data_IF_568969554935
#
_entry.id   IF_568969554935
#
_cell.length_a   1.000
_cell.length_b   1.000
_cell.length_c   1.000
_cell.angle_alpha   90.00
_cell.angle_beta   90.00
_cell.angle_gamma   90.00
#
_symmetry.space_group_name_H-M   'P 1'
#
loop_
_entity.id
_entity.type
_entity.pdbx_description
1 polymer ?
#
# COMPACT_ATOMS: atom_id res chain seq x y z
N UNK A 1 18.03 -8.84 2.01
CA UNK A 1 15.90 -8.66 2.59
C UNK A 1 16.50 -7.13 2.15
N UNK A 2 14.89 -6.74 1.23
CA UNK A 2 14.70 -5.28 1.44
C UNK A 2 13.95 -4.76 2.63
N UNK A 3 14.52 -3.62 3.27
CA UNK A 3 14.03 -2.83 4.30
C UNK A 3 12.65 -2.44 3.93
N UNK A 4 12.10 -2.45 4.43
CA UNK A 4 10.15 -1.62 4.06
C UNK A 4 10.19 -0.72 4.88
N UNK A 5 9.69 0.48 4.12
CA UNK A 5 9.72 1.61 4.78
C UNK A 5 8.30 2.00 4.24
N UNK A 6 7.65 2.69 5.81
CA UNK A 6 5.85 3.23 5.45
C UNK A 6 6.50 4.73 5.89
N UNK A 7 5.92 5.27 4.19
CA UNK A 7 5.61 6.74 4.50
C UNK A 7 4.73 7.17 5.46
N UNK A 8 4.91 8.74 6.00
CA UNK A 8 4.06 9.23 6.74
C UNK A 8 2.62 9.02 6.21
N UNK A 9 2.46 9.84 4.57
CA UNK A 9 1.29 9.72 3.87
C UNK A 9 0.36 8.14 3.53
N UNK A 10 1.51 7.24 3.38
CA UNK A 10 0.64 5.86 3.41
C UNK A 10 0.19 5.42 4.41
N UNK A 11 0.95 5.67 6.28
CA UNK A 11 0.49 5.27 6.97
C UNK A 11 -0.90 5.69 7.36
N UNK A 12 -0.69 7.18 7.69
CA UNK A 12 -1.92 8.10 7.65
C UNK A 12 -3.29 7.53 6.46
N UNK A 13 -3.33 7.25 5.68
CA UNK A 13 -4.43 6.80 4.85
C UNK A 13 -4.38 5.61 5.35
N UNK A 14 -3.83 4.56 5.62
CA UNK A 14 -4.61 3.29 6.07
C UNK A 14 -4.98 3.67 7.47
N UNK A 15 -4.71 4.44 8.26
CA UNK A 15 -5.19 4.23 9.33
C UNK A 15 -6.68 5.12 8.99
N UNK A 16 -6.20 6.15 8.00
CA UNK A 16 -8.11 6.80 8.31
C UNK A 16 -8.98 5.84 7.58
N UNK A 17 -8.47 4.76 6.80
CA UNK A 17 -9.37 3.48 6.56
C UNK A 17 -10.38 2.96 7.22
N UNK A 18 -9.20 2.44 8.02
CA UNK A 18 -9.40 1.69 9.54
C UNK A 18 -9.97 1.91 10.36
N UNK A 19 -9.82 3.56 10.44
CA UNK A 19 -10.52 3.85 11.65
C UNK A 19 -12.44 4.01 11.08
N UNK A 20 -12.58 4.55 9.77
CA UNK A 20 -13.58 4.40 8.89
C UNK A 20 -14.13 3.17 9.04
N UNK A 21 -13.66 2.29 8.71
CA UNK A 21 -13.83 0.96 8.93
C UNK A 21 -14.92 0.67 10.51
N UNK A 22 -13.80 0.71 11.24
CA UNK A 22 -14.32 0.58 12.42
C UNK A 22 -15.30 1.12 13.54
N UNK A 23 -15.59 2.56 12.67
CA UNK A 23 -16.67 2.94 13.32
C UNK A 23 -18.27 2.04 12.78
N UNK A 24 -18.22 1.05 12.06
CA UNK A 24 -19.39 -0.27 11.92
C UNK A 24 -18.78 -1.17 12.00
N UNK A 25 -17.77 -1.65 12.40
CA UNK A 25 -16.94 -2.67 12.42
C UNK A 25 -15.62 -2.66 12.76
N UNK A 26 -15.01 -2.85 14.36
CA UNK A 26 -13.87 -2.27 14.72
C UNK A 26 -13.42 -4.21 14.37
N UNK A 27 -13.53 -5.05 14.95
CA UNK A 27 -12.91 -6.22 14.14
C UNK A 27 -12.19 -6.25 12.76
N UNK A 28 -13.30 -6.03 11.88
CA UNK A 28 -13.02 -6.17 10.46
C UNK A 28 -11.94 -4.98 10.15
N UNK A 29 -11.59 -3.75 11.25
CA UNK A 29 -10.88 -2.81 10.93
C UNK A 29 -9.05 -3.40 11.31
N UNK A 30 -9.19 -3.91 12.47
CA UNK A 30 -7.95 -5.02 12.83
C UNK A 30 -7.53 -5.93 11.88
N UNK A 31 -8.50 -6.56 11.62
CA UNK A 31 -8.11 -7.80 10.82
C UNK A 31 -7.95 -7.28 9.51
N UNK A 32 -8.09 -6.01 8.50
CA UNK A 32 -7.67 -5.39 8.00
C UNK A 32 -6.25 -4.72 8.00
N UNK A 33 -6.04 -4.16 8.90
CA UNK A 33 -4.82 -3.45 9.07
C UNK A 33 -3.48 -4.61 9.61
N UNK A 34 -3.75 -5.82 10.12
CA UNK A 34 -3.28 -6.76 10.09
C UNK A 34 -2.63 -7.58 8.72
N UNK A 35 -4.14 -7.76 7.96
CA UNK A 35 -3.90 -8.40 6.99
C UNK A 35 -2.64 -7.57 6.20
N UNK A 36 -2.93 -6.30 5.92
CA UNK A 36 -2.18 -5.41 5.14
C UNK A 36 -0.36 -5.16 5.37
N UNK A 37 -0.18 -5.77 6.93
CA UNK A 37 0.96 -5.42 7.41
C UNK A 37 1.76 -6.41 6.88
N UNK A 38 0.80 -8.00 7.36
CA UNK A 38 1.57 -9.02 6.61
C UNK A 38 1.65 -8.90 5.06
N UNK A 39 0.86 -8.91 4.48
CA UNK A 39 1.44 -8.72 3.36
C UNK A 39 2.52 -7.87 2.75
N UNK A 40 3.03 -6.55 3.29
CA UNK A 40 3.43 -5.47 2.63
C UNK A 40 4.96 -6.28 3.86
N UNK A 41 5.15 -7.04 4.55
CA UNK A 41 6.33 -7.81 5.29
C UNK A 41 6.71 -8.70 4.05
N UNK A 42 6.05 -8.99 3.31
CA UNK A 42 6.70 -10.24 2.45
C UNK A 42 7.36 -9.23 1.46
N UNK A 43 7.39 -8.40 1.36
CA UNK A 43 8.24 -7.40 0.04
C UNK A 43 9.25 -7.14 0.83
N UNK A 44 9.57 -8.20 2.03
CA UNK A 44 11.20 -7.95 2.40
C UNK A 44 12.12 -8.96 1.64
N UNK A 45 11.19 -10.10 1.40
CA UNK A 45 11.97 -11.41 0.64
C UNK A 45 11.50 -10.98 -1.13
N UNK A 46 10.63 -10.53 -1.72
CA UNK A 46 9.75 -10.47 -2.60
C UNK A 46 9.71 -9.48 -2.99
N UNK A 47 10.85 -8.46 -3.35
CA UNK A 47 10.18 -6.91 -3.11
C UNK A 47 9.21 -6.11 -4.85
N UNK A 48 9.33 -7.44 -5.66
CA UNK A 48 8.90 -7.41 -7.31
C UNK A 48 7.38 -8.14 -7.40
N UNK A 49 7.47 -8.69 -6.43
CA UNK A 49 5.79 -10.17 -6.02
C UNK A 49 4.70 -8.92 -6.20
N UNK A 50 4.68 -7.70 -6.16
CA UNK A 50 3.18 -6.63 -6.78
C UNK A 50 3.10 -6.67 -7.71
N UNK A 51 2.16 -6.17 -8.54
CA UNK A 51 1.93 -5.96 -9.85
C UNK A 51 2.02 -4.07 -10.14
N UNK A 52 2.60 -4.12 -11.55
CA UNK A 52 2.36 -2.71 -12.13
C UNK A 52 1.13 -2.05 -12.11
N UNK A 53 0.88 -1.11 -11.75
CA UNK A 53 -0.70 -0.17 -11.39
C UNK A 53 -1.34 -0.51 -12.91
N UNK A 54 -2.08 -1.06 -13.17
CA UNK A 54 -3.20 -0.58 -14.48
C UNK A 54 -3.12 0.92 -15.12
N UNK A 55 -3.07 1.66 -14.43
CA UNK A 55 -3.25 2.99 -14.68
C UNK A 55 -1.82 3.81 -14.51
N UNK A 56 -0.60 2.96 -14.43
CA UNK A 56 0.79 3.92 -14.99
C UNK A 56 1.59 2.13 -15.28
N UNK A 57 1.71 1.78 -16.44
CA UNK A 57 1.85 0.86 -16.76
C UNK A 57 3.54 0.17 -17.36
N UNK A 58 3.83 1.38 -17.35
CA UNK A 58 5.50 1.84 -17.48
C UNK A 58 6.24 2.17 -16.80
N UNK A 59 5.59 2.42 -15.13
CA UNK A 59 5.94 2.53 -14.28
C UNK A 59 6.89 2.10 -13.52
N UNK A 60 7.57 2.44 -12.83
CA UNK A 60 8.70 1.46 -11.10
C UNK A 60 7.62 1.26 -10.47
N UNK A 61 6.55 1.80 -10.49
CA UNK A 61 5.65 1.38 -9.10
C UNK A 61 4.97 0.25 -9.56
N UNK A 62 4.74 -0.34 -7.98
CA UNK A 62 4.02 -1.77 -8.04
C UNK A 62 3.20 -1.42 -7.13
N UNK A 63 2.04 -2.26 -7.16
CA UNK A 63 0.52 -2.15 -5.94
C UNK A 63 0.57 -3.84 -5.26
N UNK A 64 0.58 -3.81 -4.03
CA UNK A 64 -0.38 -5.03 -3.29
C UNK A 64 -1.71 -5.08 -3.02
N UNK A 65 -2.63 -5.65 -3.64
CA UNK A 65 -4.59 -5.75 -3.27
C UNK A 65 -4.46 -6.30 -1.80
N UNK A 66 -5.09 -5.72 -0.97
CA UNK A 66 -5.86 -6.14 0.19
C UNK A 66 -7.24 -5.95 0.11
N UNK A 67 -8.02 -6.37 -0.05
CA UNK A 67 -9.49 -5.58 0.12
C UNK A 67 -9.75 -5.48 1.49
N UNK A 68 -10.33 -3.77 1.27
CA UNK A 68 -10.40 -3.42 0.32
C UNK A 68 -10.26 -2.30 -0.40
N UNK A 69 -8.09 -2.38 -0.08
CA UNK A 69 -7.39 -1.54 0.41
C UNK A 69 -6.07 -2.19 -1.49
N UNK A 70 -5.66 -1.02 -2.06
CA UNK A 70 -4.50 -1.14 -2.76
C UNK A 70 -4.02 -0.51 -1.85
N UNK A 71 -2.26 -0.88 -1.77
CA UNK A 71 -1.16 -0.16 -1.48
C UNK A 71 0.35 -0.17 -2.70
N UNK A 72 0.72 0.77 -2.67
CA UNK A 72 1.00 1.33 -3.31
C UNK A 72 2.64 1.52 -3.08
N UNK A 73 3.64 0.70 -3.51
CA UNK A 73 4.91 1.11 -3.28
C UNK A 73 6.28 1.38 -4.69
N UNK A 74 7.04 1.63 -4.25
CA UNK A 74 8.81 1.40 -5.63
C UNK A 74 9.52 1.04 -4.69
N UNK A 75 10.54 0.29 -5.25
CA UNK A 75 11.96 -0.40 -4.74
C UNK A 75 12.73 0.81 -4.96
N UNK A 76 13.46 0.98 -3.95
CA UNK A 76 14.77 2.28 -3.99
C UNK A 76 15.81 1.26 -3.44
N UNK A 77 16.98 0.39 -4.48
CA UNK A 77 17.74 0.23 -3.74
C UNK A 77 17.67 -1.20 -3.02
N UNK A 78 18.19 -1.25 -1.74
CA UNK A 78 17.61 -2.13 -0.79
C UNK A 78 16.59 -1.93 0.13
N UNK A 79 15.56 -1.23 -0.31
CA UNK A 79 14.65 -0.42 0.31
C UNK A 79 13.21 -0.80 -0.55
N UNK A 80 11.85 -0.83 0.12
CA UNK A 80 10.71 -0.61 -0.47
C UNK A 80 9.87 0.80 0.43
N UNK A 81 9.76 1.29 -0.52
CA UNK A 81 8.91 2.13 0.37
C UNK A 81 7.59 2.41 0.10
N UNK A 82 6.77 2.25 1.15
CA UNK A 82 5.28 2.39 0.95
C UNK A 82 5.01 3.64 1.02
N UNK A 83 4.15 4.35 -0.52
CA UNK A 83 4.11 5.48 -0.67
C UNK A 83 1.97 5.88 -0.33
N UNK A 84 1.39 4.85 -0.57
CA UNK A 84 0.01 5.47 -0.93
C UNK A 84 -0.88 4.47 -0.62
N UNK A 85 -1.81 4.70 0.29
CA UNK A 85 -2.45 3.40 0.08
C UNK A 85 -4.24 4.05 -0.28
N UNK A 86 -5.22 3.49 -1.02
CA UNK A 86 -6.54 3.64 -1.29
C UNK A 86 -7.38 3.03 -0.89
N UNK A 87 -8.41 3.34 -1.91
CA UNK A 87 -9.55 1.81 -1.89
C UNK A 87 -9.97 1.58 -3.12
N UNK A 88 -10.31 0.47 -3.17
CA UNK A 88 -9.85 -0.32 -4.44
C UNK A 88 -10.50 0.71 -5.97
N UNK A 89 -12.11 1.26 -5.30
CA UNK A 89 -12.93 1.70 -6.37
C UNK A 89 -12.09 2.85 -6.83
N UNK A 90 -11.34 4.00 -6.40
CA UNK A 90 -10.56 4.80 -6.23
C UNK A 90 -10.03 4.87 -7.99
N UNK A 91 -9.33 5.57 -8.60
CA UNK A 91 -8.51 5.44 -9.74
C UNK A 91 -7.16 6.44 -9.23
N UNK A 92 -5.75 5.45 -9.44
CA UNK A 92 -5.12 5.89 -9.29
C UNK A 92 -4.58 7.02 -10.06
N UNK A 93 -3.81 8.20 -9.38
CA UNK A 93 -3.13 9.38 -10.33
C UNK A 93 -1.98 9.31 -9.74
N UNK A 94 -1.25 9.85 -11.20
CA UNK A 94 0.34 9.52 -10.85
C UNK A 94 0.94 11.07 -9.75
N UNK A 95 0.21 12.12 -9.55
CA UNK A 95 0.43 12.74 -8.59
C UNK A 95 0.77 12.59 -7.36
N UNK A 96 -0.25 11.23 -6.89
CA UNK A 96 -0.66 10.42 -5.57
C UNK A 96 0.76 9.82 -5.13
N UNK A 97 1.42 9.93 -6.19
CA UNK A 97 2.92 9.03 -5.39
C UNK A 97 3.56 10.05 -5.31
N UNK A 98 3.83 10.90 -5.49
CA UNK A 98 4.68 11.89 -5.43
C UNK A 98 5.47 12.17 -6.67
N UNK A 99 6.22 13.21 -6.63
CA UNK A 99 7.19 13.90 -7.78
C UNK A 99 8.14 12.63 -8.48
N UNK A 100 8.37 12.06 -7.90
CA UNK A 100 9.55 11.16 -7.78
C UNK A 100 9.43 10.00 -8.46
#
# INVERSE_FOLDING_TARGET
MAEVIWTEPAFQELDAIAEYIALDNPAAASHLVGEVFDKIERLEEFPQSGRIPPELPNSVYREVVVPPCRIFYREDGKRVLVLYVMREERQLRAYMLGSS
#
